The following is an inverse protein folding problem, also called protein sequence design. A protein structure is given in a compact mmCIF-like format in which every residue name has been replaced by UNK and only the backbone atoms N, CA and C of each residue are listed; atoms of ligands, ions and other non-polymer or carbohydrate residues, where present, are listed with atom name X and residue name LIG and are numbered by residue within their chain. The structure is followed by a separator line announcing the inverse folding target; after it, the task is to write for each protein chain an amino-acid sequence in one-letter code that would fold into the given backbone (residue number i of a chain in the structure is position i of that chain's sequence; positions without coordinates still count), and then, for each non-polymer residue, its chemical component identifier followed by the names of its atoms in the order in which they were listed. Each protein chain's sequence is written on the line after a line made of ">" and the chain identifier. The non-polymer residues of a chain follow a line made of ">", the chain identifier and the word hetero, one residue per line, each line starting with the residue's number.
data_IF_097759054277
#
_entry.id   IF_097759054277
#
_cell.length_a   1.000
_cell.length_b   1.000
_cell.length_c   1.000
_cell.angle_alpha   90.00
_cell.angle_beta   90.00
_cell.angle_gamma   90.00
#
_symmetry.space_group_name_H-M   'P 1'
#
loop_
_entity.id
_entity.type
_entity.pdbx_description
1 polymer ?
#
# COMPACT_ATOMS: atom_id res chain seq x y z
N UNK A 1 13.24 -7.97 3.29
CA UNK A 1 13.09 -6.83 4.17
C UNK A 1 11.05 -6.34 3.96
N UNK A 2 10.54 -7.33 4.71
CA UNK A 2 8.96 -6.86 4.48
C UNK A 2 8.78 -5.52 4.36
N UNK A 3 9.19 -4.74 4.86
CA UNK A 3 8.78 -3.62 4.80
C UNK A 3 9.17 -2.96 3.53
N UNK A 4 10.37 -3.16 3.05
CA UNK A 4 10.85 -2.65 1.90
C UNK A 4 9.83 -3.24 0.56
N UNK A 5 9.10 -4.41 0.88
CA UNK A 5 8.95 -4.83 0.17
C UNK A 5 7.24 -4.66 -0.15
N UNK A 6 6.64 -4.24 0.71
CA UNK A 6 5.57 -3.36 1.09
C UNK A 6 5.63 -1.88 0.10
N UNK A 7 6.82 -1.09 0.70
CA UNK A 7 7.25 -0.16 0.37
C UNK A 7 6.70 -0.14 -1.62
N UNK A 8 7.58 -1.14 -1.93
CA UNK A 8 7.61 -1.52 -3.66
C UNK A 8 6.04 -1.47 -3.79
N UNK A 9 5.07 -2.33 -3.28
CA UNK A 9 3.99 -2.37 -3.94
C UNK A 9 2.98 -1.40 -3.86
N UNK A 10 3.09 -0.58 -2.73
CA UNK A 10 2.03 0.66 -2.61
C UNK A 10 2.79 1.81 -3.24
N UNK A 11 4.40 1.54 -3.88
CA UNK A 11 4.73 2.75 -4.79
C UNK A 11 3.80 2.15 -6.04
N UNK A 12 4.03 0.79 -6.43
CA UNK A 12 3.44 0.75 -8.12
C UNK A 12 1.68 0.81 -8.06
N UNK A 13 1.02 1.12 -6.77
CA UNK A 13 -0.34 0.97 -6.40
C UNK A 13 -0.83 2.41 -6.68
N UNK A 14 0.17 3.21 -6.45
CA UNK A 14 0.44 4.87 -6.24
C UNK A 14 0.13 5.43 -7.62
N UNK A 15 1.80 4.73 -7.80
CA UNK A 15 1.94 5.30 -9.62
C UNK A 15 0.73 5.15 -10.44
N UNK A 16 0.23 4.16 -10.55
CA UNK A 16 -0.93 3.50 -10.99
C UNK A 16 -2.64 4.38 -10.94
N UNK A 17 -2.64 4.60 -9.66
CA UNK A 17 -3.81 5.62 -8.78
C UNK A 17 -3.41 6.85 -9.83
N UNK A 18 -2.33 7.42 -10.35
CA UNK A 18 -1.80 8.99 -10.53
C UNK A 18 -2.18 8.68 -12.07
N UNK A 19 -1.68 7.78 -13.07
CA UNK A 19 -1.00 7.60 -14.04
C UNK A 19 -2.46 7.52 -15.06
N UNK A 20 -3.32 6.47 -14.42
CA UNK A 20 -4.34 5.72 -14.94
C UNK A 20 -5.29 6.80 -15.32
N UNK A 21 -6.09 6.99 -16.34
CA UNK A 21 -6.86 7.52 -17.15
C UNK A 21 -8.57 7.03 -16.47
N UNK A 22 -8.35 5.49 -16.49
CA UNK A 22 -9.59 4.97 -16.33
C UNK A 22 -10.42 5.48 -14.79
N UNK A 23 -11.60 4.80 -14.57
CA UNK A 23 -12.40 5.49 -13.60
C UNK A 23 -11.97 5.06 -11.83
N UNK A 24 -12.61 5.68 -11.19
CA UNK A 24 -11.86 5.12 -9.67
C UNK A 24 -12.03 4.13 -9.54
N UNK A 25 -13.71 3.43 -9.85
CA UNK A 25 -13.32 1.98 -9.60
C UNK A 25 -12.87 1.65 -9.91
N UNK A 26 -12.50 1.15 -11.52
CA UNK A 26 -11.60 0.55 -12.46
C UNK A 26 -10.36 0.53 -11.83
N UNK A 27 -9.67 2.00 -11.24
CA UNK A 27 -8.54 2.03 -10.60
C UNK A 27 -8.29 1.25 -9.96
N UNK A 28 -8.88 1.26 -8.71
CA UNK A 28 -9.42 0.63 -7.42
C UNK A 28 -8.98 -0.60 -7.38
N UNK A 29 -10.45 -1.15 -8.65
CA UNK A 29 -10.00 -2.81 -8.66
C UNK A 29 -8.85 -3.42 -9.02
N UNK A 30 -8.19 -2.18 -10.13
CA UNK A 30 -7.23 -3.37 -10.54
C UNK A 30 -5.92 -2.70 -9.31
N UNK A 31 -5.96 -1.75 -8.59
CA UNK A 31 -5.31 -1.76 -7.89
C UNK A 31 -5.28 -2.96 -6.57
N UNK A 32 -6.00 -3.41 -5.85
CA UNK A 32 -6.61 -4.53 -5.07
C UNK A 32 -6.10 -5.38 -5.67
N UNK A 33 -6.26 -5.99 -6.90
CA UNK A 33 -6.30 -7.36 -7.87
C UNK A 33 -4.69 -7.53 -8.03
N UNK A 34 -3.78 -6.60 -8.27
CA UNK A 34 -2.61 -6.93 -8.56
C UNK A 34 -1.57 -6.09 -7.68
N UNK A 35 -2.27 -5.23 -6.81
CA UNK A 35 -0.80 -5.17 -6.14
C UNK A 35 -1.29 -5.26 -4.07
N UNK A 36 -2.41 -4.99 -3.92
CA UNK A 36 -2.70 -5.19 -2.54
C UNK A 36 -2.93 -6.72 -2.22
N UNK A 37 -3.32 -7.42 -3.43
CA UNK A 37 -3.96 -9.06 -2.98
C UNK A 37 -3.00 -10.00 -2.44
N UNK A 38 -1.55 -9.68 -2.55
CA UNK A 38 -0.59 -10.36 -2.18
C UNK A 38 0.32 -9.89 -0.73
N UNK A 39 -0.52 -9.02 -0.74
CA UNK A 39 0.10 -8.03 0.34
C UNK A 39 -0.28 -9.05 1.63
N UNK A 40 0.79 -9.21 2.58
CA UNK A 40 1.23 -9.88 4.43
C UNK A 40 1.02 -9.01 4.90
N UNK A 41 0.84 -9.35 6.36
CA UNK A 41 0.68 -8.50 7.62
C UNK A 41 2.39 -7.34 7.76
N UNK A 42 3.46 -8.67 7.37
CA UNK A 42 4.23 -8.08 7.53
C UNK A 42 4.77 -7.25 6.31
N UNK A 43 4.58 -6.96 5.49
CA UNK A 43 4.67 -5.68 4.73
C UNK A 43 4.48 -4.56 5.20
N UNK A 44 3.76 -4.35 6.05
CA UNK A 44 2.47 -3.12 6.43
C UNK A 44 3.15 -3.20 7.96
N UNK A 45 3.80 -1.79 8.62
CA UNK A 45 4.48 -1.84 9.77
C UNK A 45 3.08 -1.36 10.69
N UNK A 46 2.08 -0.83 10.22
CA UNK A 46 0.83 -0.90 11.47
C UNK A 46 -0.09 -1.72 11.15
N UNK A 47 -0.25 -2.02 12.16
CA UNK A 47 -1.57 -3.59 12.25
C UNK A 47 -3.19 -2.98 11.86
N UNK A 48 -3.25 -1.26 12.12
CA UNK A 48 -4.85 -0.76 11.58
C UNK A 48 -4.41 -0.33 10.52
N UNK A 49 -3.58 -0.07 9.81
CA UNK A 49 -3.57 -0.05 8.50
C UNK A 49 -3.74 -1.50 7.65
N UNK A 50 -3.24 -2.41 8.01
CA UNK A 50 -3.82 -3.65 7.66
C UNK A 50 -4.94 -3.77 8.00
N UNK A 51 -5.64 -3.73 9.03
CA UNK A 51 -7.07 -3.90 9.20
C UNK A 51 -7.85 -3.03 8.23
N UNK A 52 -7.41 -2.38 7.93
CA UNK A 52 -8.36 -1.33 7.26
C UNK A 52 -7.72 -1.60 5.76
N UNK A 53 -6.98 -2.12 5.34
CA UNK A 53 -6.42 -2.66 3.98
C UNK A 53 -7.43 -4.25 3.60
N UNK A 54 -7.70 -4.84 4.91
CA UNK A 54 -8.48 -5.88 4.60
C UNK A 54 -9.93 -5.39 4.63
N UNK A 55 -10.47 -4.38 4.83
CA UNK A 55 -11.60 -3.49 5.11
C UNK A 55 -11.67 -3.31 2.90
N UNK A 56 -10.91 -2.81 2.68
CA UNK A 56 -11.02 -2.54 1.27
C UNK A 56 -10.87 -3.59 0.63
N UNK A 57 -9.97 -4.81 0.73
CA UNK A 57 -10.16 -6.12 0.28
C UNK A 57 -11.41 -6.71 -0.01
N UNK A 58 -12.09 -6.52 1.22
CA UNK A 58 -13.92 -7.07 1.63
C UNK A 58 -14.54 -6.51 1.16
N UNK A 59 -14.42 -5.68 0.99
CA UNK A 59 -15.35 -4.49 0.16
C UNK A 59 -15.27 -4.47 -1.14
N UNK A 60 -14.55 -4.95 -1.81
CA UNK A 60 -14.35 -5.14 -3.01
C UNK A 60 -14.35 -6.60 -3.60
N UNK A 61 -14.64 -7.31 -3.04
CA UNK A 61 -14.95 -8.66 -3.20
C UNK A 61 -16.37 -9.43 -3.41
N UNK A 62 -16.58 -9.92 -4.32
CA UNK A 62 -17.91 -10.23 -4.41
C UNK A 62 -18.11 -11.88 -4.72
N UNK A 63 -19.21 -12.45 -4.49
CA UNK A 63 -19.54 -13.82 -4.73
C UNK A 63 -20.01 -14.31 -5.94
N UNK A 64 -19.49 -15.26 -6.33
CA UNK A 64 -20.35 -15.56 -7.35
C UNK A 64 -20.51 -16.50 -7.63
N UNK A 65 -21.81 -16.72 -8.32
CA UNK A 65 -21.85 -18.81 -8.71
C UNK A 65 -22.09 -18.85 -10.00
N UNK A 66 -21.03 -19.62 -10.55
CA UNK A 66 -20.99 -20.18 -11.88
C UNK A 66 -20.84 -21.59 -11.88
N UNK A 67 -21.60 -22.33 -13.13
CA UNK A 67 -21.81 -23.49 -12.60
C UNK A 67 -21.95 -24.58 -11.58
N UNK A 68 -22.66 -23.72 -10.88
CA UNK A 68 -23.21 -24.69 -9.49
C UNK A 68 -22.17 -24.15 -8.35
N UNK A 69 -20.56 -23.41 -8.54
CA UNK A 69 -19.58 -23.52 -8.10
C UNK A 69 -19.83 -22.21 -7.35
N UNK A 70 -19.44 -21.50 -6.06
CA UNK A 70 -19.35 -20.61 -5.40
C UNK A 70 -18.04 -20.00 -5.54
N UNK A 71 -17.55 -18.44 -6.32
CA UNK A 71 -16.18 -18.15 -5.76
C UNK A 71 -16.21 -16.51 -5.83
N UNK A 72 -14.90 -16.16 -5.45
CA UNK A 72 -14.86 -14.72 -5.41
C UNK A 72 -14.16 -14.12 -6.20
N UNK A 73 -14.38 -12.81 -6.50
CA UNK A 73 -13.64 -11.94 -7.46
C UNK A 73 -13.59 -10.39 -7.34
N UNK A 74 -12.72 -9.75 -7.68
CA UNK A 74 -12.43 -8.03 -7.28
C UNK A 74 -13.86 -7.68 -8.11
N UNK A 75 -14.73 -6.70 -7.57
CA UNK A 75 -15.63 -6.09 -8.62
C UNK A 75 -16.08 -4.77 -7.71
N UNK A 76 -15.35 -3.63 -8.06
CA UNK A 76 -15.89 -2.59 -7.64
C UNK A 76 -16.72 -1.43 -8.03
N UNK A 77 -17.73 -2.24 -9.00
CA UNK A 77 -18.57 -1.39 -9.97
C UNK A 77 -19.85 -0.95 -9.26
N UNK A 78 -19.79 -1.33 -7.94
CA UNK A 78 -20.97 -1.16 -7.18
C UNK A 78 -20.77 0.31 -6.31
N UNK A 79 -19.46 0.43 -6.24
CA UNK A 79 -19.14 1.43 -5.49
C UNK A 79 -19.39 3.11 -5.76
N UNK A 80 -19.43 4.39 -5.30
CA UNK A 80 -19.84 5.51 -6.07
C UNK A 80 -18.42 6.02 -6.31
N UNK A 81 -18.74 6.96 -6.88
CA UNK A 81 -17.20 7.33 -7.39
C UNK A 81 -16.28 8.22 -6.09
N UNK A 82 -17.68 8.59 -5.33
CA UNK A 82 -16.85 9.28 -4.21
C UNK A 82 -16.08 7.99 -3.34
N UNK A 83 -16.76 7.16 -2.97
CA UNK A 83 -16.18 6.18 -2.11
C UNK A 83 -15.06 5.10 -2.61
N UNK A 84 -14.89 5.75 -3.97
CA UNK A 84 -13.57 4.71 -4.44
C UNK A 84 -12.51 5.75 -4.65
N UNK A 85 -12.95 6.73 -4.50
CA UNK A 85 -11.54 8.11 -4.85
C UNK A 85 -11.03 7.90 -2.89
N UNK A 86 -12.11 8.06 -2.01
CA UNK A 86 -11.52 8.05 -0.81
C UNK A 86 -10.94 6.39 -0.22
N UNK A 87 -10.95 5.42 -1.02
CA UNK A 87 -10.02 4.35 -1.28
C UNK A 87 -8.98 4.91 -1.51
N UNK A 88 -9.05 5.44 -3.03
CA UNK A 88 -7.51 5.36 -3.74
C UNK A 88 -6.89 6.57 -2.98
N UNK A 89 -7.93 7.55 -1.79
CA UNK A 89 -6.77 8.57 -1.17
C UNK A 89 -5.81 7.93 -0.14
N UNK A 90 -7.17 6.90 0.38
CA UNK A 90 -6.50 6.09 1.92
C UNK A 90 -4.94 5.09 1.01
N UNK A 91 -4.88 4.60 0.18
CA UNK A 91 -4.07 3.68 -0.34
C UNK A 91 -2.42 4.78 -0.45
N UNK A 92 -3.03 5.92 -0.91
CA UNK A 92 -1.88 6.75 -0.97
C UNK A 92 -1.60 7.62 0.27
N UNK A 93 -2.27 7.49 1.17
CA UNK A 93 -1.88 8.16 2.40
C UNK A 93 -0.76 7.07 3.16
N UNK A 94 -1.82 5.48 2.98
CA UNK A 94 -0.96 4.42 3.20
C UNK A 94 0.72 4.59 2.96
N UNK A 95 0.89 4.68 1.92
CA UNK A 95 2.06 4.22 0.97
C UNK A 95 3.03 5.81 1.76
N UNK A 96 2.33 6.75 2.03
CA UNK A 96 3.50 7.43 2.79
C UNK A 96 3.54 7.27 3.52
N UNK A 97 2.78 6.28 4.57
CA UNK A 97 3.25 6.16 6.18
C UNK A 97 4.56 5.07 6.00
N UNK A 98 4.11 3.87 5.03
CA UNK A 98 5.39 2.93 4.92
C UNK A 98 6.40 3.43 4.63
N UNK A 99 6.66 4.62 3.64
CA UNK A 99 7.84 5.02 2.96
C UNK A 99 8.06 5.65 4.26
N UNK A 100 7.29 6.50 5.43
CA UNK A 100 7.92 6.76 6.47
C UNK A 100 9.01 6.01 6.85
N UNK A 101 8.10 4.70 7.24
CA UNK A 101 9.14 3.61 7.80
C UNK A 101 9.77 3.42 7.62
N UNK A 102 10.20 2.85 5.82
CA UNK A 102 11.43 3.07 5.29
C UNK A 102 12.46 3.63 5.26
N UNK A 103 12.12 4.84 5.33
CA UNK A 103 12.98 5.86 5.11
C UNK A 103 14.08 6.04 6.63
N UNK A 104 12.75 6.19 8.08
CA UNK A 104 13.26 5.90 9.18
C UNK A 104 14.43 5.23 9.23
N UNK A 105 14.21 3.48 8.99
CA UNK A 105 14.52 2.02 8.88
C UNK A 105 16.29 2.34 8.63
N UNK A 106 16.11 2.97 6.96
CA UNK A 106 17.47 3.71 6.27
C UNK A 106 18.11 4.22 7.29
N UNK A 107 17.51 5.59 7.59
CA UNK A 107 18.46 6.22 8.52
C UNK A 107 19.22 5.54 9.76
N UNK A 108 18.35 4.89 10.34
CA UNK A 108 18.97 4.01 11.69
C UNK A 108 20.52 3.09 11.12
N UNK A 109 20.27 2.70 9.80
CA UNK A 109 21.28 1.68 9.36
C UNK A 109 22.07 2.72 8.77
N UNK A 110 21.89 3.94 8.58
CA UNK A 110 22.96 4.71 7.90
C UNK A 110 23.77 5.03 9.21
N UNK A 111 23.32 5.93 10.35
CA UNK A 111 23.81 6.31 11.43
C UNK A 111 24.71 5.52 12.56
N UNK A 112 23.91 3.90 11.85
CA UNK A 112 24.93 3.29 12.59
C UNK A 112 26.11 2.52 11.80
N UNK A 113 26.20 2.99 10.32
CA UNK A 113 27.20 2.49 9.53
C UNK A 113 28.59 3.88 10.19
N UNK A 114 28.03 5.30 10.36
CA UNK A 114 28.83 6.22 10.35
C UNK A 114 29.07 6.30 11.88
N UNK A 115 28.59 5.65 12.86
CA UNK A 115 29.22 5.10 14.14
C UNK A 115 30.31 4.23 14.75
N UNK A 116 30.21 2.99 13.31
CA UNK A 116 31.27 2.02 13.34
C UNK A 116 32.10 2.59 12.39
N UNK A 117 32.32 3.54 12.13
CA UNK A 117 33.27 4.21 11.02
C UNK A 117 34.17 5.33 11.81
N UNK A 118 33.76 5.91 13.05
CA UNK A 118 34.06 6.87 13.76
C UNK A 118 34.11 7.66 13.38
N UNK A 119 33.50 8.01 12.53
CA UNK A 119 33.39 9.66 11.72
C UNK A 119 32.23 10.44 12.34
N UNK A 120 33.00 11.27 12.71
CA UNK A 120 31.67 11.62 13.02
C UNK A 120 31.21 12.84 12.40
N UNK A 121 31.18 13.15 12.19
CA UNK A 121 30.84 13.90 11.57
C UNK A 121 29.54 15.02 11.46
N UNK A 122 29.26 15.56 11.61
CA UNK A 122 28.28 15.99 11.54
C UNK A 122 27.16 16.14 10.70
N UNK A 123 26.95 15.63 10.74
CA UNK A 123 25.88 16.03 10.19
C UNK A 123 25.00 16.67 10.66
N UNK A 124 24.24 17.13 9.41
CA UNK A 124 23.76 18.26 9.61
C UNK A 124 22.51 17.66 9.13
N UNK A 125 21.39 18.29 9.62
CA UNK A 125 20.49 17.28 9.63
C UNK A 125 19.78 18.51 8.71
N UNK A 126 19.03 18.45 8.45
CA UNK A 126 18.18 18.99 7.49
C UNK A 126 16.67 18.12 7.59
N UNK A 127 15.63 18.93 8.08
CA UNK A 127 15.53 19.01 8.13
C UNK A 127 14.62 18.41 7.20
#
# INVERSE_FOLDING_TARGET
>A
MEIRKGWEKLFAACRYAVASTDTPQQRLASIVENHLNGLQREHVADGYAWDNLQLLVEASTVSVTEHGQQHHKIDTSSMSDEDASKWLCYIVSLFGGVAEAHGSRMNRELRTMSAAAGSSSSARSHA
#
